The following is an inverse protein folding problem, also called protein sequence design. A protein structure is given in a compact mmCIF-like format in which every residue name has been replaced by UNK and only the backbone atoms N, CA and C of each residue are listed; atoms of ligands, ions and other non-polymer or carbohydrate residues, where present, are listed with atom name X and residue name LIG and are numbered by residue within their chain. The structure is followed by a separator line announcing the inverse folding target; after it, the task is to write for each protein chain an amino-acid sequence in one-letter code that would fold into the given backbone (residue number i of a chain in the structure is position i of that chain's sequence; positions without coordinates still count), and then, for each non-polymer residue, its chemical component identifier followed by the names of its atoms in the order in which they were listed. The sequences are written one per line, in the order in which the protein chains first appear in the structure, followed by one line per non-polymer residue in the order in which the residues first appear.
data_IF_902888906494
#
_entry.id   IF_902888906494
#
_cell.length_a   1.000
_cell.length_b   1.000
_cell.length_c   1.000
_cell.angle_alpha   90.00
_cell.angle_beta   90.00
_cell.angle_gamma   90.00
#
_symmetry.space_group_name_H-M   'P 1'
#
loop_
_entity.id
_entity.type
_entity.pdbx_description
1 polymer ?
#
# COMPACT_ATOMS: atom_id res chain seq x y z
N UNK A 1 3.55 -56.20 -18.62
CA UNK A 1 4.76 -55.43 -18.96
C UNK A 1 4.93 -54.97 -20.53
N UNK A 2 5.48 -53.55 -20.67
CA UNK A 2 4.67 -51.98 -21.15
C UNK A 2 4.14 -51.27 -20.37
N UNK A 3 4.36 -50.40 -19.42
CA UNK A 3 5.59 -49.59 -19.36
C UNK A 3 5.47 -48.70 -20.53
N UNK A 4 4.63 -47.35 -20.83
CA UNK A 4 4.79 -46.10 -21.19
C UNK A 4 4.12 -44.87 -20.71
N UNK A 5 4.95 -44.46 -20.14
CA UNK A 5 5.17 -43.20 -19.41
C UNK A 5 4.70 -42.22 -20.40
N UNK A 6 3.58 -41.28 -20.10
CA UNK A 6 3.39 -40.16 -21.52
C UNK A 6 3.85 -39.15 -20.64
N UNK A 7 5.30 -38.83 -21.26
CA UNK A 7 5.98 -37.71 -21.14
C UNK A 7 5.33 -36.67 -21.66
N UNK A 8 5.02 -35.70 -21.58
CA UNK A 8 4.39 -34.39 -21.58
C UNK A 8 3.98 -33.37 -20.52
N UNK A 9 4.98 -32.51 -20.24
CA UNK A 9 4.93 -31.34 -19.29
C UNK A 9 3.11 -30.83 -19.12
N UNK A 10 2.60 -31.51 -17.81
CA UNK A 10 1.62 -30.32 -17.96
C UNK A 10 2.46 -29.66 -16.33
N UNK A 11 1.89 -28.15 -16.87
CA UNK A 11 1.66 -27.22 -15.88
C UNK A 11 1.12 -27.32 -15.49
N UNK A 12 1.60 -26.91 -13.44
CA UNK A 12 0.16 -26.92 -12.74
C UNK A 12 -0.93 -26.45 -12.85
N UNK A 13 -2.03 -27.08 -11.96
CA UNK A 13 -3.45 -26.31 -12.78
C UNK A 13 -3.34 -24.83 -12.07
N UNK A 14 -4.68 -24.07 -12.31
CA UNK A 14 -5.51 -22.46 -12.03
C UNK A 14 -5.33 -23.22 -10.38
N UNK A 15 -5.95 -24.00 -9.90
CA UNK A 15 -6.40 -24.30 -8.38
C UNK A 15 -4.99 -24.76 -7.86
N UNK A 16 -4.41 -25.44 -8.52
CA UNK A 16 -2.58 -25.64 -7.50
C UNK A 16 -1.94 -24.21 -7.30
N UNK A 17 -1.89 -23.39 -8.19
CA UNK A 17 -1.23 -22.34 -8.30
C UNK A 17 -1.82 -21.29 -6.93
N UNK A 18 -3.17 -21.26 -6.85
CA UNK A 18 -4.04 -20.72 -6.15
C UNK A 18 -3.98 -21.17 -4.32
N UNK A 19 -4.27 -22.60 -4.49
CA UNK A 19 -3.54 -23.28 -3.22
C UNK A 19 -2.72 -23.16 -3.03
N UNK A 20 -1.59 -22.56 -3.77
CA UNK A 20 0.25 -22.88 -3.49
C UNK A 20 -0.05 -21.24 -2.81
N UNK A 21 -0.15 -20.25 -3.80
CA UNK A 21 -0.35 -19.00 -2.98
C UNK A 21 -0.79 -18.48 -1.71
N UNK A 22 -2.35 -19.35 -1.58
CA UNK A 22 -2.96 -19.14 -0.21
C UNK A 22 -2.27 -19.43 0.97
N UNK A 23 -1.14 -20.38 0.39
CA UNK A 23 -0.68 -20.93 1.88
C UNK A 23 0.63 -20.93 1.97
N UNK A 24 1.54 -19.80 0.99
CA UNK A 24 2.48 -19.06 1.55
C UNK A 24 2.39 -17.74 2.75
N UNK A 25 3.06 -18.11 3.56
CA UNK A 25 3.10 -16.81 5.05
C UNK A 25 3.30 -15.94 4.36
N UNK A 26 3.00 -14.68 4.93
CA UNK A 26 3.09 -12.96 4.12
C UNK A 26 2.58 -12.71 5.29
N UNK A 27 3.11 -13.22 6.76
CA UNK A 27 3.47 -12.45 7.89
C UNK A 27 4.59 -11.37 8.20
N UNK A 28 4.32 -10.36 8.80
CA UNK A 28 5.47 -8.93 8.79
C UNK A 28 5.67 -8.04 7.42
N UNK A 29 4.85 -8.48 6.43
CA UNK A 29 5.26 -8.52 5.14
C UNK A 29 6.23 -8.67 4.65
N UNK A 30 5.93 -10.14 4.74
CA UNK A 30 6.88 -11.24 4.05
C UNK A 30 6.66 -11.32 2.53
N UNK A 31 7.21 -10.56 1.57
CA UNK A 31 6.86 -10.66 0.09
C UNK A 31 8.07 -11.64 -0.81
N UNK A 32 9.09 -11.85 -0.21
CA UNK A 32 9.93 -12.94 -0.68
C UNK A 32 9.27 -13.82 -1.50
N UNK A 33 8.59 -14.38 -1.33
CA UNK A 33 8.04 -15.35 -2.30
C UNK A 33 7.32 -15.08 -3.29
N UNK A 34 7.12 -13.58 -3.89
CA UNK A 34 6.75 -13.18 -5.14
C UNK A 34 7.47 -12.77 -6.16
N UNK A 35 9.29 -13.16 -5.63
CA UNK A 35 10.39 -12.67 -6.47
C UNK A 35 9.91 -13.73 -7.80
N UNK A 36 10.47 -13.04 -8.75
CA UNK A 36 10.10 -13.36 -10.28
C UNK A 36 8.93 -14.25 -10.27
N UNK A 37 7.94 -13.94 -9.44
CA UNK A 37 6.40 -14.09 -9.58
C UNK A 37 5.73 -13.31 -9.61
N UNK A 38 5.93 -11.86 -9.18
CA UNK A 38 5.15 -11.01 -9.76
C UNK A 38 5.86 -9.76 -9.62
N UNK A 39 5.92 -8.54 -10.45
CA UNK A 39 6.02 -7.75 -11.01
C UNK A 39 5.11 -5.98 -10.44
N UNK A 40 5.82 -5.17 -9.98
CA UNK A 40 5.16 -4.00 -9.35
C UNK A 40 4.94 -3.00 -10.73
N UNK A 41 4.09 -2.45 -11.68
CA UNK A 41 3.79 -1.26 -12.52
C UNK A 41 3.67 -0.21 -11.61
N UNK A 42 4.78 1.12 -11.90
CA UNK A 42 5.17 1.85 -11.12
C UNK A 42 3.78 2.94 -11.61
N UNK A 43 2.64 3.36 -11.12
CA UNK A 43 1.60 4.43 -11.70
C UNK A 43 2.01 5.81 -12.44
N UNK A 44 2.21 6.42 -13.58
CA UNK A 44 2.44 7.59 -14.09
C UNK A 44 2.07 8.45 -13.31
N UNK A 45 1.66 8.56 -12.19
CA UNK A 45 1.15 9.64 -11.04
C UNK A 45 1.32 9.32 -9.69
N UNK A 46 1.75 10.16 -8.71
CA UNK A 46 2.25 9.72 -7.59
C UNK A 46 1.15 9.83 -6.33
N UNK A 47 0.92 9.04 -6.22
CA UNK A 47 -0.62 8.88 -5.18
C UNK A 47 -0.10 10.39 -3.72
N UNK A 48 0.78 10.22 -2.91
CA UNK A 48 1.24 10.89 -2.06
C UNK A 48 0.93 12.62 -2.65
N UNK A 49 1.74 12.71 -3.57
CA UNK A 49 1.65 13.92 -4.06
C UNK A 49 0.42 14.04 -4.85
N UNK A 50 -0.15 13.71 -4.93
CA UNK A 50 -2.08 13.89 -5.79
C UNK A 50 -3.28 14.18 -4.35
N UNK A 51 -3.09 13.48 -3.35
CA UNK A 51 -3.32 13.35 -2.10
C UNK A 51 -2.83 14.74 -1.36
N UNK A 52 -1.84 15.11 -1.00
CA UNK A 52 -1.45 16.29 -0.51
C UNK A 52 -2.27 17.76 -1.20
N UNK A 53 -2.38 17.60 -2.54
CA UNK A 53 -2.48 18.11 -3.09
C UNK A 53 -4.27 18.90 -2.91
N UNK A 54 -5.31 17.40 -2.74
CA UNK A 54 -6.57 17.34 -2.17
C UNK A 54 -6.81 17.70 -0.67
N UNK A 55 -5.90 17.48 0.29
CA UNK A 55 -6.46 17.51 1.73
C UNK A 55 -6.53 19.01 2.03
N UNK A 56 -5.79 19.61 0.84
CA UNK A 56 -5.34 21.40 1.57
C UNK A 56 -6.98 21.59 1.27
N UNK A 57 -7.60 21.15 0.47
CA UNK A 57 -8.85 21.73 0.63
C UNK A 57 -10.24 21.15 0.72
N UNK A 58 -9.90 19.82 1.62
CA UNK A 58 -10.65 18.72 1.92
C UNK A 58 -11.31 19.21 3.81
N UNK A 59 -12.57 19.21 4.69
CA UNK A 59 -12.65 19.46 5.56
C UNK A 59 -12.44 17.76 6.58
N UNK A 60 -12.69 17.06 5.74
CA UNK A 60 -12.18 15.79 6.66
C UNK A 60 -11.62 14.56 5.54
N UNK A 61 -10.79 13.72 5.75
CA UNK A 61 -10.11 12.52 5.43
C UNK A 61 -10.42 11.33 6.16
N UNK A 62 -10.80 10.33 5.74
CA UNK A 62 -11.16 8.98 5.60
C UNK A 62 -9.86 7.90 5.61
N UNK A 63 -9.05 7.47 6.23
CA UNK A 63 -7.73 6.36 6.07
C UNK A 63 -8.24 5.22 6.11
N UNK A 64 -8.99 4.22 5.32
CA UNK A 64 -8.91 3.21 5.26
C UNK A 64 -8.08 1.85 4.35
N UNK A 65 -7.55 1.62 5.51
CA UNK A 65 -6.78 0.18 4.81
C UNK A 65 -5.51 0.65 4.16
N UNK A 66 -4.75 1.81 4.22
CA UNK A 66 -3.39 2.08 3.25
C UNK A 66 -2.21 1.36 4.11
N UNK A 67 -2.15 1.00 5.14
CA UNK A 67 -1.28 0.17 6.20
C UNK A 67 -1.00 0.73 7.35
N UNK A 68 0.76 1.17 7.43
CA UNK A 68 1.12 2.03 8.69
C UNK A 68 0.44 3.17 8.93
N UNK A 69 -0.23 3.73 7.99
CA UNK A 69 -0.53 5.39 7.43
C UNK A 69 1.38 6.32 7.30
N UNK A 70 1.77 5.42 7.29
CA UNK A 70 3.30 6.20 6.66
C UNK A 70 3.13 7.76 5.28
N UNK A 71 1.90 6.64 4.26
CA UNK A 71 2.16 7.27 3.05
C UNK A 71 1.26 8.60 3.53
N UNK A 72 0.10 8.53 4.42
CA UNK A 72 -0.67 9.44 4.87
C UNK A 72 -0.50 11.08 5.25
N UNK A 73 0.63 10.10 6.21
CA UNK A 73 1.22 11.25 7.38
C UNK A 73 2.43 11.82 6.30
N UNK A 74 3.16 11.13 5.08
CA UNK A 74 3.92 11.98 4.39
C UNK A 74 3.06 12.75 3.73
N UNK A 75 2.10 12.85 2.88
CA UNK A 75 1.20 13.26 2.21
C UNK A 75 0.81 14.74 3.01
N UNK A 76 0.02 14.51 4.14
CA UNK A 76 -0.14 15.78 5.25
C UNK A 76 1.10 16.45 5.80
N UNK A 77 2.17 16.11 5.44
CA UNK A 77 3.35 16.86 5.95
C UNK A 77 3.75 17.55 4.79
N UNK A 78 3.39 17.46 3.66
CA UNK A 78 3.81 17.99 2.58
C UNK A 78 2.33 18.94 2.24
N UNK A 79 1.82 18.83 2.68
CA UNK A 79 -0.07 19.04 2.40
C UNK A 79 0.29 21.19 3.64
N UNK A 80 0.91 20.59 4.53
CA UNK A 80 0.60 21.57 5.74
C UNK A 80 2.62 21.59 6.33
N UNK A 81 3.15 21.62 5.63
CA UNK A 81 4.33 22.32 6.31
C UNK A 81 4.23 22.92 7.38
N UNK A 82 5.02 22.57 8.11
CA UNK A 82 5.45 22.94 9.53
C UNK A 82 6.61 24.26 9.76
N UNK A 83 5.71 25.53 9.26
CA UNK A 83 6.50 27.01 9.42
C UNK A 83 8.14 26.82 10.62
N UNK A 84 8.85 26.71 9.48
CA UNK A 84 9.93 26.85 10.49
C UNK A 84 9.68 27.84 11.71
N UNK A 85 10.75 28.10 12.82
CA UNK A 85 10.70 29.17 13.57
C UNK A 85 10.41 30.37 12.89
N UNK A 86 9.82 31.19 13.04
CA UNK A 86 9.44 32.58 12.89
C UNK A 86 8.50 32.90 11.52
N UNK A 87 7.95 31.76 10.39
CA UNK A 87 7.42 31.86 9.72
C UNK A 87 6.11 31.79 9.82
N UNK A 88 5.27 33.11 9.51
CA UNK A 88 3.97 33.20 9.92
C UNK A 88 2.88 32.43 9.35
N UNK A 89 1.77 31.79 9.78
CA UNK A 89 0.94 30.74 9.53
C UNK A 89 0.65 31.51 8.58
N UNK A 90 0.07 31.13 6.94
CA UNK A 90 -1.32 31.43 5.97
C UNK A 90 -2.06 31.58 7.00
N UNK A 91 -3.13 33.06 7.15
CA UNK A 91 -3.95 32.80 7.44
C UNK A 91 -5.55 32.47 5.94
N UNK A 92 -5.63 30.92 6.86
CA UNK A 92 -6.70 30.21 6.68
C UNK A 92 -6.35 29.12 5.81
N UNK A 93 -7.08 27.51 6.66
CA UNK A 93 -7.21 26.29 6.36
C UNK A 93 -6.83 25.57 7.83
N UNK A 94 -8.40 25.47 8.14
CA UNK A 94 -8.53 24.06 9.46
C UNK A 94 -7.21 23.06 8.91
N UNK A 95 -6.74 22.38 9.78
CA UNK A 95 -6.50 21.40 9.66
C UNK A 95 -7.41 20.05 9.32
N UNK A 96 -7.75 18.84 8.53
CA UNK A 96 -8.63 18.39 8.06
C UNK A 96 -8.86 17.67 9.32
N UNK A 97 -10.24 17.28 9.76
CA UNK A 97 -10.05 16.08 10.75
C UNK A 97 -9.96 14.47 10.01
N UNK A 98 -9.09 14.30 10.66
CA UNK A 98 -8.59 12.73 10.04
C UNK A 98 -8.70 11.63 10.94
N UNK A 99 -9.36 10.77 10.16
CA UNK A 99 -9.96 9.28 11.04
C UNK A 99 -9.48 8.35 10.42
N UNK A 100 -8.68 7.21 11.03
CA UNK A 100 -8.36 6.03 9.76
C UNK A 100 -9.22 4.38 10.76
N UNK A 101 -9.14 3.78 9.87
CA UNK A 101 -10.09 2.69 10.33
C UNK A 101 -9.58 1.74 11.15
N UNK A 102 -8.28 1.55 11.45
CA UNK A 102 -7.67 0.75 12.29
C UNK A 102 -6.10 1.01 12.57
N UNK A 103 -5.70 0.68 14.27
CA UNK A 103 -4.89 1.34 15.25
C UNK A 103 -4.22 -0.15 15.48
N UNK A 104 -3.82 -1.36 14.08
CA UNK A 104 -2.73 -1.83 14.46
C UNK A 104 -1.39 -1.28 14.25
N UNK A 105 -0.21 -1.68 15.31
CA UNK A 105 0.90 -1.54 15.05
C UNK A 105 1.77 -1.27 13.43
N UNK A 106 1.94 -1.06 12.99
CA UNK A 106 2.94 -1.23 11.63
C UNK A 106 3.43 -2.40 12.06
N UNK A 107 3.35 -3.62 11.49
CA UNK A 107 4.20 -4.39 11.00
C UNK A 107 4.24 -5.57 12.22
N UNK A 108 3.34 -5.81 12.98
CA UNK A 108 2.45 -6.46 13.83
C UNK A 108 2.59 -8.12 13.53
#
# INVERSE_FOLDING_TARGET
MASGSAGAGRGRSFEELVAEGAAVPTDGWDFSWFEGRATEARPPWGYARALAERIVRADAVLDVQTGGGEVLDFALANAFPSAGPGVSRPRRGRLPLVVATEGRPPNA
#
